data_IF_847628711880
#
_entry.id   IF_847628711880
#
_cell.length_a   1.000
_cell.length_b   1.000
_cell.length_c   1.000
_cell.angle_alpha   90.00
_cell.angle_beta   90.00
_cell.angle_gamma   90.00
#
_symmetry.space_group_name_H-M   'P 1'
#
loop_
_entity.id
_entity.type
_entity.pdbx_description
1 polymer ?
#
# COMPACT_ATOMS: atom_id res chain seq x y z
N UNK A 1 46.38 -8.74 26.21
CA UNK A 1 45.84 -8.12 24.97
C UNK A 1 45.37 -8.64 24.06
N UNK A 2 45.28 -9.86 23.29
CA UNK A 2 44.64 -10.45 22.21
C UNK A 2 42.98 -10.71 22.31
N UNK A 3 42.77 -10.68 23.79
CA UNK A 3 41.36 -10.59 24.04
C UNK A 3 39.81 -9.36 23.77
N UNK A 4 40.93 -8.20 23.93
CA UNK A 4 40.74 -7.37 23.82
C UNK A 4 40.28 -7.02 22.72
N UNK A 5 41.36 -7.33 21.51
CA UNK A 5 41.53 -6.43 20.21
C UNK A 5 40.41 -7.80 19.35
N UNK A 6 40.16 -8.97 20.25
CA UNK A 6 39.28 -10.01 19.45
C UNK A 6 37.44 -9.16 19.70
N UNK A 7 37.41 -8.77 21.18
CA UNK A 7 36.43 -8.09 21.48
C UNK A 7 35.95 -6.74 20.64
N UNK A 8 36.74 -6.01 20.47
CA UNK A 8 36.84 -4.99 19.79
C UNK A 8 36.43 -5.16 18.56
N UNK A 9 37.02 -6.23 17.86
CA UNK A 9 37.00 -6.42 16.26
C UNK A 9 35.34 -7.26 16.30
N UNK A 10 34.64 -8.11 17.32
CA UNK A 10 33.44 -8.37 17.17
C UNK A 10 32.20 -7.79 17.13
N UNK A 11 32.41 -6.57 17.94
CA UNK A 11 31.65 -5.07 18.28
C UNK A 11 31.24 -4.06 16.91
N UNK A 12 32.86 -3.92 15.85
CA UNK A 12 32.80 -3.41 15.13
C UNK A 12 32.25 -4.02 13.87
N UNK A 13 32.24 -5.14 13.95
CA UNK A 13 31.33 -6.11 12.69
C UNK A 13 29.80 -6.06 13.05
N UNK A 14 29.95 -6.21 14.35
CA UNK A 14 27.84 -5.94 14.72
C UNK A 14 27.38 -5.23 14.56
N UNK A 15 28.18 -3.63 14.68
CA UNK A 15 27.81 -2.34 14.01
C UNK A 15 27.95 -2.09 12.67
N UNK A 16 28.71 -2.94 11.42
CA UNK A 16 28.70 -3.21 10.49
C UNK A 16 27.36 -3.62 9.70
N UNK A 17 27.27 -4.77 10.27
CA UNK A 17 25.75 -5.82 9.94
C UNK A 17 24.81 -4.59 9.81
N UNK A 18 24.48 -4.27 11.49
CA UNK A 18 23.28 -3.58 11.68
C UNK A 18 23.33 -2.07 11.09
N UNK A 19 24.07 -1.58 11.09
CA UNK A 19 24.21 -0.56 9.93
C UNK A 19 23.67 -0.94 8.41
N UNK A 20 24.48 -2.25 7.69
CA UNK A 20 24.23 -2.67 6.34
C UNK A 20 22.59 -3.17 6.37
N UNK A 21 22.05 -3.38 7.45
CA UNK A 21 20.53 -4.26 7.90
C UNK A 21 19.63 -2.68 7.67
N UNK A 22 19.90 -1.86 8.72
CA UNK A 22 19.45 -0.38 8.41
C UNK A 22 19.27 0.67 7.00
N UNK A 23 20.20 0.34 6.09
CA UNK A 23 20.41 0.49 4.72
C UNK A 23 19.74 -0.15 3.92
N UNK A 24 19.35 -1.36 4.54
CA UNK A 24 18.82 -2.42 3.47
C UNK A 24 17.32 -2.13 4.04
N UNK A 25 16.55 -1.08 4.56
CA UNK A 25 15.55 -0.93 4.88
C UNK A 25 14.72 0.62 4.08
N UNK A 26 14.60 0.44 2.45
CA UNK A 26 14.51 1.70 2.30
C UNK A 26 13.22 1.38 1.76
N UNK A 27 12.37 2.45 2.11
CA UNK A 27 10.82 2.39 2.36
C UNK A 27 10.17 2.30 0.64
N UNK A 28 10.85 3.01 -0.34
CA UNK A 28 10.71 2.34 -1.93
C UNK A 28 10.39 1.08 -1.86
N UNK A 29 11.75 0.15 -1.63
CA UNK A 29 11.43 -1.41 -1.59
C UNK A 29 10.48 -1.86 -1.09
N UNK A 30 10.40 -1.37 0.54
CA UNK A 30 9.18 -2.08 1.24
C UNK A 30 7.67 -1.50 0.20
N UNK A 31 7.29 -0.66 -0.25
CA UNK A 31 6.38 -0.13 -1.00
C UNK A 31 5.97 -0.92 -2.44
N UNK A 32 7.22 -0.82 -3.13
CA UNK A 32 7.58 -2.02 -4.42
C UNK A 32 7.12 -3.70 -3.88
N UNK A 33 7.71 -3.58 -3.24
CA UNK A 33 7.31 -5.07 -2.57
C UNK A 33 5.76 -5.34 -2.57
N UNK A 34 5.29 -4.75 -1.24
CA UNK A 34 3.42 -4.86 -1.18
C UNK A 34 3.13 -4.67 -2.48
N UNK A 35 3.35 -3.77 -2.85
CA UNK A 35 2.87 -3.17 -4.49
C UNK A 35 2.48 -4.72 -5.31
N UNK A 36 3.96 -5.15 -5.71
CA UNK A 36 4.26 -7.00 -6.26
C UNK A 36 3.55 -7.44 -6.00
N UNK A 37 3.27 -7.89 -3.94
CA UNK A 37 2.84 -9.16 -3.73
C UNK A 37 0.81 -8.64 -3.87
N UNK A 38 0.40 -7.65 -3.87
CA UNK A 38 -0.83 -6.78 -4.16
C UNK A 38 -1.07 -7.73 -5.25
N UNK A 39 -0.34 -7.09 -6.55
CA UNK A 39 -0.94 -7.44 -7.88
C UNK A 39 -0.95 -8.93 -7.82
N UNK A 40 -0.08 -9.86 -7.54
CA UNK A 40 -0.04 -11.21 -7.71
C UNK A 40 -0.59 -11.71 -6.84
N UNK A 41 -1.63 -11.54 -5.95
CA UNK A 41 -3.02 -12.31 -5.29
C UNK A 41 -3.79 -11.78 -6.28
N UNK A 42 -3.68 -10.71 -6.86
CA UNK A 42 -5.05 -10.76 -8.23
C UNK A 42 -5.30 -11.63 -9.29
N UNK A 43 -6.59 -11.79 -9.55
CA UNK A 43 -6.55 -12.70 -10.84
C UNK A 43 -6.09 -12.12 -11.70
N UNK A 44 -5.98 -12.56 -12.99
CA UNK A 44 -5.81 -11.33 -14.48
C UNK A 44 -6.83 -10.60 -15.01
N UNK A 45 -8.08 -10.89 -14.73
CA UNK A 45 -9.21 -9.65 -14.94
C UNK A 45 -8.84 -8.99 -13.75
N UNK A 46 -8.94 -9.13 -12.49
CA UNK A 46 -8.68 -8.01 -11.41
C UNK A 46 -7.54 -7.23 -11.39
N UNK A 47 -6.19 -8.00 -12.15
CA UNK A 47 -4.85 -7.00 -12.48
C UNK A 47 -5.15 -5.80 -13.77
N UNK A 48 -5.87 -6.33 -14.14
CA UNK A 48 -6.28 -5.71 -15.85
C UNK A 48 -7.16 -3.88 -15.57
N UNK A 49 -7.96 -4.52 -14.45
CA UNK A 49 -8.88 -3.67 -13.28
C UNK A 49 -7.82 -2.25 -12.76
N UNK A 50 -6.97 -2.81 -12.40
CA UNK A 50 -6.10 -2.00 -11.06
C UNK A 50 -4.78 -1.45 -11.69
N UNK A 51 -3.96 -2.26 -12.86
CA UNK A 51 -2.83 -1.33 -13.79
C UNK A 51 -3.23 -0.80 -14.68
N UNK A 52 -2.68 0.52 -14.86
CA UNK A 52 -2.73 1.75 -16.13
C UNK A 52 -1.15 1.63 -16.12
N UNK A 53 -1.10 2.28 -17.44
CA UNK A 53 0.32 3.41 -17.77
C UNK A 53 0.39 4.41 -17.11
N UNK A 54 2.19 4.90 -16.62
CA UNK A 54 2.18 5.54 -15.36
C UNK A 54 1.66 7.23 -16.23
N UNK A 55 1.39 7.54 -17.57
CA UNK A 55 1.09 8.73 -18.31
C UNK A 55 -0.32 8.43 -18.37
N UNK A 56 -1.06 7.22 -17.80
CA UNK A 56 -2.42 7.45 -18.06
C UNK A 56 -3.03 8.80 -17.61
N UNK A 57 -3.95 9.41 -18.35
CA UNK A 57 -5.23 10.48 -17.98
C UNK A 57 -5.52 10.44 -16.42
N UNK A 58 -6.26 8.95 -16.41
CA UNK A 58 -6.40 8.72 -15.16
C UNK A 58 -5.15 8.87 -13.42
N UNK A 59 -4.85 8.93 -13.70
CA UNK A 59 -3.57 9.19 -12.77
C UNK A 59 -3.78 10.61 -12.05
N UNK A 60 -4.33 11.22 -13.27
CA UNK A 60 -5.09 13.18 -12.84
C UNK A 60 -6.35 13.36 -12.51
N UNK A 61 -7.44 12.12 -13.13
CA UNK A 61 -8.70 11.85 -12.84
C UNK A 61 -8.70 12.11 -10.96
N UNK A 62 -8.18 12.74 -9.99
CA UNK A 62 -9.26 13.03 -8.57
C UNK A 62 -10.12 13.75 -8.64
N UNK A 63 -11.19 13.37 -7.39
CA UNK A 63 -12.18 14.42 -7.70
C UNK A 63 -12.75 13.91 -5.83
N UNK A 64 -12.89 14.81 -5.40
CA UNK A 64 -13.37 14.84 -3.55
C UNK A 64 -14.63 14.83 -3.80
N UNK A 65 -15.33 14.85 -4.91
CA UNK A 65 -17.17 14.47 -5.25
C UNK A 65 -17.33 13.20 -5.59
N UNK A 66 -18.35 12.35 -5.55
CA UNK A 66 -18.85 11.07 -5.73
C UNK A 66 -18.91 11.45 -7.24
N UNK A 67 -18.03 10.44 -7.62
CA UNK A 67 -18.04 10.17 -9.06
C UNK A 67 -17.61 8.61 -9.62
N UNK A 68 -18.19 7.78 -10.60
CA UNK A 68 -17.35 6.62 -11.05
C UNK A 68 -15.88 6.67 -10.98
N UNK A 69 -15.06 6.00 -10.41
CA UNK A 69 -13.62 5.66 -10.36
C UNK A 69 -12.99 4.38 -10.91
N UNK A 70 -12.49 4.87 -11.97
CA UNK A 70 -11.23 3.36 -12.06
C UNK A 70 -10.45 2.60 -10.94
N UNK A 71 -10.45 1.84 -11.01
CA UNK A 71 -9.56 0.94 -10.18
C UNK A 71 -10.77 -0.97 -10.24
N UNK A 72 -9.56 -1.47 -9.03
CA UNK A 72 -10.51 -2.50 -8.29
C UNK A 72 -10.62 -2.22 -6.72
N UNK A 73 -12.47 -2.50 -6.80
CA UNK A 73 -12.42 -1.82 -5.51
C UNK A 73 -12.21 -2.93 -4.44
N UNK A 74 -12.42 -2.52 -3.36
CA UNK A 74 -11.94 -3.34 -2.11
C UNK A 74 -13.37 -4.23 -2.03
N UNK A 75 -14.04 -4.22 -2.38
CA UNK A 75 -15.77 -5.27 -2.53
C UNK A 75 -15.40 -5.77 -3.61
N UNK A 76 -14.98 -5.94 -4.28
CA UNK A 76 -14.40 -7.06 -5.42
C UNK A 76 -13.47 -7.73 -4.86
N UNK A 77 -12.86 -7.69 -4.01
CA UNK A 77 -11.90 -8.45 -3.08
C UNK A 77 -11.85 -9.66 -2.39
N UNK A 78 -11.03 -10.92 -2.37
CA UNK A 78 -11.17 -11.94 -1.24
C UNK A 78 -10.47 -11.07 -0.17
N UNK A 79 -10.61 -11.48 1.16
CA UNK A 79 -9.88 -12.08 2.26
C UNK A 79 -8.73 -10.81 2.06
N UNK A 80 -7.87 -12.42 1.57
CA UNK A 80 -6.65 -12.49 1.33
C UNK A 80 -6.18 -11.09 0.58
N UNK A 81 -6.38 -10.59 -0.19
CA UNK A 81 -6.65 -9.90 -1.27
C UNK A 81 -6.76 -8.40 -0.60
N UNK A 82 -7.44 -8.39 0.05
CA UNK A 82 -7.97 -7.11 1.02
C UNK A 82 -6.23 -6.30 1.90
N UNK A 83 -5.99 -7.63 2.29
CA UNK A 83 -5.07 -7.67 3.02
C UNK A 83 -3.84 -7.06 2.56
N UNK A 84 -3.16 -7.95 1.07
CA UNK A 84 -2.20 -7.14 0.53
C UNK A 84 -2.64 -5.75 0.27
N UNK A 85 -3.42 -5.51 -0.38
CA UNK A 85 -4.39 -3.76 -0.47
C UNK A 85 -4.01 -3.08 0.65
N UNK A 86 -4.04 -3.16 1.70
CA UNK A 86 -3.99 -2.75 3.05
C UNK A 86 -2.36 -2.58 3.71
N UNK A 87 -1.92 -3.64 3.31
CA UNK A 87 -0.32 -3.73 3.33
C UNK A 87 0.48 -2.45 2.22
N UNK A 88 -0.12 -2.44 1.45
CA UNK A 88 0.72 -1.39 0.32
C UNK A 88 -0.06 -0.10 0.85
N UNK A 89 -1.00 0.05 1.29
CA UNK A 89 -1.55 1.39 1.59
C UNK A 89 -0.86 1.53 2.59
N UNK A 90 -0.38 0.91 3.82
CA UNK A 90 0.42 0.64 4.92
C UNK A 90 1.98 1.49 4.29
N UNK A 91 2.30 0.61 3.41
CA UNK A 91 3.79 0.61 2.74
C UNK A 91 3.99 2.31 2.32
N UNK A 92 2.88 2.81 1.92
CA UNK A 92 3.15 4.02 1.08
C UNK A 92 2.53 5.16 2.45
N UNK A 93 2.31 5.01 3.26
CA UNK A 93 1.74 6.03 4.61
C UNK A 93 2.45 5.98 6.15
N UNK A 94 2.74 7.05 6.63
CA UNK A 94 3.41 6.66 7.87
C UNK A 94 1.87 6.00 8.73
N UNK A 95 2.19 5.41 10.11
CA UNK A 95 1.46 4.14 10.82
C UNK A 95 0.04 5.19 10.99
N UNK A 96 0.51 6.77 11.41
CA UNK A 96 -0.69 7.47 11.80
C UNK A 96 -1.74 8.23 10.34
N UNK A 97 -1.04 8.10 9.34
CA UNK A 97 -1.49 8.15 8.42
C UNK A 97 -2.71 7.14 7.70
N UNK A 98 -1.88 5.88 7.71
CA UNK A 98 -2.60 4.38 8.01
C UNK A 98 -4.08 4.20 8.87
N UNK A 99 -3.66 4.54 9.94
CA UNK A 99 -4.63 4.75 10.77
C UNK A 99 -5.99 5.59 10.67
N UNK A 100 -5.52 6.65 10.12
CA UNK A 100 -6.16 8.06 9.41
C UNK A 100 -7.58 7.42 8.20
N UNK A 101 -6.81 6.76 7.43
CA UNK A 101 -7.22 6.49 6.23
C UNK A 101 -7.97 5.66 6.60
N UNK A 102 -7.87 4.20 7.04
CA UNK A 102 -8.70 3.19 7.80
C UNK A 102 -9.80 3.82 8.34
N UNK A 103 -9.96 4.61 9.67
CA UNK A 103 -11.14 5.30 10.29
C UNK A 103 -11.69 6.12 9.31
N UNK A 104 -11.31 6.96 7.89
CA UNK A 104 -12.12 7.43 7.50
C UNK A 104 -13.32 6.71 6.55
N UNK A 105 -12.38 5.40 6.19
CA UNK A 105 -13.41 4.27 5.25
C UNK A 105 -14.09 3.65 6.05
N UNK A 106 -13.88 3.34 7.19
CA UNK A 106 -15.11 2.62 8.61
C UNK A 106 -15.98 3.75 8.62
N UNK A 107 -16.04 5.23 8.69
CA UNK A 107 -16.73 6.14 8.78
C UNK A 107 -18.38 6.02 7.94
N UNK A 108 -17.76 5.38 6.73
CA UNK A 108 -18.98 5.10 5.40
C UNK A 108 -19.90 4.20 6.53
N UNK A 109 -19.77 3.55 7.68
CA UNK A 109 -20.85 2.57 7.81
C UNK A 109 -21.42 3.61 8.81
N UNK A 110 -21.30 4.34 9.76
CA UNK A 110 -21.82 5.69 10.67
C UNK A 110 -22.33 6.47 9.51
N UNK A 111 -22.01 6.88 8.91
CA UNK A 111 -22.56 7.84 7.60
C UNK A 111 -23.90 7.16 7.16
N UNK A 112 -24.19 5.57 6.84
CA UNK A 112 -24.73 5.38 6.28
C UNK A 112 -25.97 4.84 7.58
N UNK A 113 -25.77 4.89 8.63
CA UNK A 113 -26.94 4.59 9.75
C UNK A 113 -27.27 6.15 10.09
N UNK A 114 -26.74 6.86 9.82
CA UNK A 114 -27.27 8.92 9.98
C UNK A 114 -27.85 9.20 8.98
N UNK A 115 -28.06 8.44 8.16
CA UNK A 115 -28.37 8.94 6.57
C UNK A 115 -29.26 8.18 6.21
N UNK A 116 -29.81 7.24 6.90
CA UNK A 116 -30.74 6.04 6.23
C UNK A 116 -30.49 5.43 5.00
N UNK A 117 -29.12 5.87 4.44
CA UNK A 117 -28.27 5.84 3.56
C UNK A 117 -28.49 3.94 2.89
N UNK A 118 -28.47 4.07 1.78
CA UNK A 118 -28.34 2.54 0.88
C UNK A 118 -27.32 2.14 1.02
N UNK A 119 -27.18 0.50 1.12
CA UNK A 119 -25.73 0.37 1.70
C UNK A 119 -24.75 -0.12 0.41
N UNK A 120 -25.30 -0.36 -0.58
CA UNK A 120 -24.47 0.40 -1.60
C UNK A 120 -23.63 1.54 -1.89
N UNK A 121 -24.60 2.35 -1.20
CA UNK A 121 -24.10 3.77 -1.75
C UNK A 121 -23.33 4.17 -0.67
N UNK A 122 -23.47 3.70 1.25
CA UNK A 122 -22.84 4.20 2.00
C UNK A 122 -22.07 2.71 2.73
N UNK A 123 -20.68 2.58 1.79
CA UNK A 123 -20.01 0.90 1.85
C UNK A 123 -18.48 1.24 2.51
N UNK A 124 -17.71 0.89 3.07
CA UNK A 124 -16.50 0.91 3.69
C UNK A 124 -15.66 0.21 2.65
N UNK A 125 -16.14 -0.70 2.16
CA UNK A 125 -15.31 -1.33 0.87
C UNK A 125 -15.44 -0.87 -0.20
N UNK A 126 -16.22 0.14 -0.63
CA UNK A 126 -16.14 0.83 -2.06
C UNK A 126 -15.00 2.19 -2.26
N UNK A 127 -13.80 1.43 -1.83
CA UNK A 127 -12.44 2.42 -2.02
C UNK A 127 -11.51 1.30 -2.65
N UNK A 128 -10.89 1.84 -3.89
CA UNK A 128 -10.47 1.67 -5.07
C UNK A 128 -8.87 1.66 -5.42
N UNK A 129 -8.58 0.94 -5.70
CA UNK A 129 -6.90 0.62 -5.76
C UNK A 129 -6.57 0.92 -7.22
N UNK A 130 -5.59 1.44 -7.98
CA UNK A 130 -5.20 1.71 -9.08
C UNK A 130 -3.48 1.89 -9.08
N UNK A 131 -2.81 1.54 -9.74
CA UNK A 131 -1.35 1.26 -9.92
C UNK A 131 -0.88 1.96 -11.59
N UNK A 132 -0.39 3.11 -11.15
CA UNK A 132 0.22 3.45 -12.28
C UNK A 132 1.84 2.93 -12.84
N UNK A 133 1.92 2.30 -13.89
CA UNK A 133 3.40 2.00 -14.29
C UNK A 133 3.65 0.88 -13.65
N UNK A 134 4.95 0.33 -13.45
CA UNK A 134 5.34 -0.79 -13.08
C UNK A 134 5.81 -0.75 -12.02
N UNK A 135 5.75 -1.36 -10.44
CA UNK A 135 6.23 -1.59 -9.30
C UNK A 135 7.39 -1.77 -9.68
N UNK A 136 8.48 -0.55 -9.03
CA UNK A 136 10.43 -0.84 -9.28
C UNK A 136 11.00 0.28 -8.18
N UNK A 137 11.86 -0.38 -7.96
CA UNK A 137 12.56 0.07 -6.69
C UNK A 137 13.57 1.68 -7.33
N UNK A 138 13.66 1.43 -8.49
CA UNK A 138 14.55 2.95 -9.31
C UNK A 138 13.73 3.07 -10.59
N UNK A 139 12.68 2.83 -10.99
CA UNK A 139 11.68 3.30 -12.01
C UNK A 139 10.81 4.28 -11.62
N UNK A 140 9.55 4.63 -12.31
CA UNK A 140 8.70 5.71 -12.14
C UNK A 140 7.15 4.85 -12.28
N UNK A 141 7.05 4.95 -11.08
CA UNK A 141 5.45 4.32 -10.70
C UNK A 141 4.92 5.01 -9.30
N UNK A 142 3.57 4.86 -9.54
CA UNK A 142 2.63 5.12 -8.18
C UNK A 142 1.26 5.28 -8.22
#
# INVERSE_FOLDING_TARGET
>A
MKHLLLRGAALTMGAILLTSAYYRIDSPSIMTQAARHFLASLTPEQQAKTTFPFQSEERLNWHFIPRERKGLPLLDMTPPQRAMAHALLAAGLSQRGYIKAVTIMSLEDVLRILEKADPNYRNPEKYYFSIFGEPSDTGTWG
#
